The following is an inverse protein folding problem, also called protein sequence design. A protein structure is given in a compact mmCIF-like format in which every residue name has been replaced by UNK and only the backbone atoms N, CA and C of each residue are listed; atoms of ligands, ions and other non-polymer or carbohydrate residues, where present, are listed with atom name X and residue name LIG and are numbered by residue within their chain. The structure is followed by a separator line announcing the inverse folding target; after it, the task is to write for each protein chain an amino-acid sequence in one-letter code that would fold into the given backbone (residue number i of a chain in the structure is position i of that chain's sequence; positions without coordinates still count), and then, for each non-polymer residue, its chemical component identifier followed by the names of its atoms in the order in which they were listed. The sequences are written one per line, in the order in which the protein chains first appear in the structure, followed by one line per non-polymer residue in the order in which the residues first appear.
data_IF_044129071906
#
_entry.id   IF_044129071906
#
_cell.length_a   1.000
_cell.length_b   1.000
_cell.length_c   1.000
_cell.angle_alpha   90.00
_cell.angle_beta   90.00
_cell.angle_gamma   90.00
#
_symmetry.space_group_name_H-M   'P 1'
#
loop_
_entity.id
_entity.type
_entity.pdbx_description
1 polymer ?
#
# COMPACT_ATOMS: atom_id res chain seq x y z
N UNK A 1 13.19 -0.75 -4.16
CA UNK A 1 13.67 -0.47 -5.52
C UNK A 1 13.83 1.13 -5.21
N UNK A 2 15.61 1.53 -5.36
CA UNK A 2 15.36 3.11 -5.28
C UNK A 2 15.64 4.31 -6.64
N UNK A 3 15.32 5.22 -7.14
CA UNK A 3 15.37 6.32 -8.15
C UNK A 3 15.04 5.43 -9.53
N UNK A 4 13.39 4.85 -9.07
CA UNK A 4 12.95 3.94 -10.37
C UNK A 4 12.58 4.84 -11.54
N UNK A 5 12.33 6.44 -11.11
CA UNK A 5 12.23 7.34 -12.34
C UNK A 5 13.43 8.54 -12.42
N UNK A 6 13.27 8.45 -13.79
CA UNK A 6 14.33 9.90 -13.64
C UNK A 6 14.07 11.05 -13.08
N UNK A 7 14.80 11.68 -12.70
CA UNK A 7 14.50 13.10 -11.75
C UNK A 7 13.91 13.99 -12.17
N UNK A 8 13.51 14.00 -13.13
CA UNK A 8 12.43 14.95 -14.13
C UNK A 8 11.05 14.63 -14.07
N UNK A 9 11.07 13.36 -14.28
CA UNK A 9 10.04 12.50 -13.90
C UNK A 9 9.42 12.02 -12.22
N UNK A 10 10.46 11.86 -11.51
CA UNK A 10 10.18 12.29 -10.26
C UNK A 10 9.34 13.43 -9.64
N UNK A 11 9.83 14.71 -9.82
CA UNK A 11 10.01 16.33 -9.93
C UNK A 11 8.29 15.97 -10.39
N UNK A 12 7.97 15.60 -11.22
CA UNK A 12 6.48 15.85 -12.23
C UNK A 12 5.13 15.14 -10.97
N UNK A 13 6.06 13.98 -10.70
CA UNK A 13 4.87 13.31 -10.04
C UNK A 13 5.05 13.78 -8.68
N UNK A 14 5.68 14.47 -8.29
CA UNK A 14 5.95 14.59 -7.01
C UNK A 14 4.99 16.39 -6.91
N UNK A 15 4.80 16.65 -7.53
CA UNK A 15 4.54 18.01 -7.60
C UNK A 15 2.64 17.73 -8.42
N UNK A 16 2.42 16.84 -8.66
CA UNK A 16 0.92 16.56 -9.10
C UNK A 16 0.45 15.83 -7.86
N UNK A 17 0.90 15.14 -6.91
CA UNK A 17 0.43 14.18 -6.02
C UNK A 17 0.62 15.35 -5.26
N UNK A 18 1.41 16.02 -4.56
CA UNK A 18 1.45 17.06 -3.62
C UNK A 18 0.09 18.46 -3.92
N UNK A 19 0.08 18.64 -5.12
CA UNK A 19 -1.07 19.74 -5.30
C UNK A 19 -2.35 19.25 -5.39
N UNK A 20 -2.32 17.62 -5.68
CA UNK A 20 -4.26 17.09 -5.62
C UNK A 20 -5.33 17.67 -4.17
N UNK A 21 -6.24 17.38 -4.42
CA UNK A 21 -7.22 17.35 -3.39
C UNK A 21 -7.90 16.03 -3.08
N UNK A 22 -7.94 16.12 -1.69
CA UNK A 22 -8.15 14.53 -1.08
C UNK A 22 -9.43 14.64 -0.17
N UNK A 23 -10.04 13.48 0.07
CA UNK A 23 -10.85 13.64 0.75
C UNK A 23 -10.59 12.78 2.07
N UNK A 24 -11.27 13.46 3.31
CA UNK A 24 -10.93 12.85 4.67
C UNK A 24 -12.29 11.57 4.88
N UNK A 25 -11.93 11.13 5.71
CA UNK A 25 -12.44 9.45 5.42
C UNK A 25 -12.24 7.74 4.66
N UNK A 26 -11.17 8.00 4.47
CA UNK A 26 -10.11 7.00 3.64
C UNK A 26 -10.27 5.94 5.34
N UNK A 27 -10.94 4.83 5.34
CA UNK A 27 -10.72 4.05 6.37
C UNK A 27 -9.67 3.07 5.84
N UNK A 28 -8.90 2.96 6.65
CA UNK A 28 -8.00 1.46 6.88
C UNK A 28 -8.69 0.35 7.72
N UNK A 29 -9.98 0.04 6.66
CA UNK A 29 -10.80 -1.13 7.31
C UNK A 29 -10.90 -1.93 6.09
N UNK A 30 -9.68 -2.76 5.89
CA UNK A 30 -9.63 -3.39 4.84
C UNK A 30 -9.86 -4.76 6.17
N UNK A 31 -10.99 -5.21 6.38
CA UNK A 31 -11.86 -6.45 6.86
C UNK A 31 -12.78 -6.70 5.69
N UNK A 32 -12.51 -6.53 4.18
CA UNK A 32 -13.32 -7.08 3.50
C UNK A 32 -13.98 -8.47 3.84
N UNK A 33 -15.22 -8.65 4.37
CA UNK A 33 -15.27 -10.32 4.50
C UNK A 33 -15.48 -11.23 3.55
N UNK A 34 -15.03 -10.63 2.28
CA UNK A 34 -14.79 -11.87 1.34
C UNK A 34 -13.40 -12.59 0.70
N UNK A 35 -12.76 -11.97 1.81
CA UNK A 35 -11.14 -12.47 1.87
C UNK A 35 -10.31 -13.70 1.96
N UNK A 36 -11.21 -13.74 3.73
CA UNK A 36 -10.04 -14.83 4.75
C UNK A 36 -10.99 -15.81 4.52
N UNK A 37 -10.42 -17.03 4.44
CA UNK A 37 -10.82 -18.51 4.87
C UNK A 37 -10.32 -18.82 6.36
N UNK A 38 -10.21 -17.87 7.06
CA UNK A 38 -9.68 -17.74 8.45
C UNK A 38 -10.88 -17.91 9.26
N UNK A 39 -11.17 -19.18 9.54
CA UNK A 39 -12.39 -19.14 10.87
C UNK A 39 -12.00 -18.47 12.19
N UNK A 40 -12.53 -17.70 12.13
CA UNK A 40 -12.01 -16.49 13.43
C UNK A 40 -12.43 -17.85 14.51
N UNK A 41 -11.87 -17.74 15.74
CA UNK A 41 -11.50 -18.63 16.58
C UNK A 41 -13.00 -18.55 16.68
N UNK A 42 -13.46 -19.50 17.43
CA UNK A 42 -14.74 -20.37 17.89
C UNK A 42 -15.18 -19.15 19.22
N UNK A 43 -16.17 -18.06 18.65
CA UNK A 43 -17.04 -17.31 19.30
C UNK A 43 -16.78 -16.13 19.40
N UNK A 44 -15.72 -15.28 17.96
CA UNK A 44 -15.58 -14.23 17.67
C UNK A 44 -16.55 -14.15 16.53
N UNK A 45 -16.95 -13.16 16.35
CA UNK A 45 -17.45 -12.53 15.05
C UNK A 45 -16.98 -11.56 14.66
N UNK A 46 -16.61 -11.34 13.49
CA UNK A 46 -15.33 -10.07 12.65
C UNK A 46 -15.77 -8.49 13.60
N UNK A 47 -17.47 -8.29 13.74
CA UNK A 47 -17.67 -7.02 14.27
C UNK A 47 -17.24 -7.09 15.59
N UNK A 48 -16.71 -7.55 16.06
CA UNK A 48 -16.29 -7.69 17.42
C UNK A 48 -14.52 -7.64 17.36
N UNK A 49 -14.12 -7.36 16.29
CA UNK A 49 -12.64 -7.07 15.80
C UNK A 49 -12.44 -5.51 15.70
N UNK A 50 -13.48 -4.60 16.08
CA UNK A 50 -13.23 -3.45 15.81
C UNK A 50 -12.47 -3.08 17.28
N UNK A 51 -10.82 -2.46 16.43
CA UNK A 51 -10.14 -2.12 17.54
C UNK A 51 -10.63 -0.70 18.37
N UNK A 52 -10.63 -1.16 19.66
CA UNK A 52 -10.95 -0.03 20.62
C UNK A 52 -10.69 1.13 20.89
N UNK A 53 -9.76 1.47 19.28
CA UNK A 53 -9.19 2.93 18.95
C UNK A 53 -10.07 3.88 18.40
N UNK A 54 -11.37 2.96 17.96
CA UNK A 54 -12.02 3.38 16.60
C UNK A 54 -11.48 3.63 15.08
N UNK A 55 -11.74 3.74 14.14
CA UNK A 55 -11.85 3.55 12.78
C UNK A 55 -10.51 4.75 12.73
N UNK A 56 -9.19 4.38 12.41
CA UNK A 56 -8.08 5.18 11.90
C UNK A 56 -8.34 5.99 10.61
N UNK A 57 -9.23 7.35 10.17
CA UNK A 57 -9.02 7.73 9.37
C UNK A 57 -7.83 8.50 8.45
N UNK A 58 -7.73 8.88 7.37
CA UNK A 58 -7.02 9.24 7.08
C UNK A 58 -7.34 9.83 5.86
N UNK A 59 -6.80 10.70 4.64
CA UNK A 59 -6.89 11.22 3.08
C UNK A 59 -6.68 9.84 2.57
N UNK A 60 -7.65 10.01 1.44
CA UNK A 60 -7.29 9.20 0.38
C UNK A 60 -8.04 10.14 -0.95
N UNK A 61 -7.38 9.65 -2.07
CA UNK A 61 -8.00 10.16 -3.47
C UNK A 61 -8.10 8.64 -4.04
N UNK A 62 -9.29 7.97 -4.64
CA UNK A 62 -9.10 7.17 -5.50
C UNK A 62 -9.60 7.51 -6.88
N UNK A 63 -8.66 7.01 -7.60
CA UNK A 63 -8.55 7.80 -9.08
C UNK A 63 -9.39 6.34 -10.07
N UNK A 64 -9.06 5.20 -9.98
CA UNK A 64 -9.96 3.97 -10.88
C UNK A 64 -9.08 2.74 -10.48
N UNK A 65 -9.84 1.75 -10.76
CA UNK A 65 -9.64 0.33 -10.91
C UNK A 65 -8.23 -0.34 -12.17
N UNK A 66 -8.42 0.69 -13.01
CA UNK A 66 -7.64 -0.16 -14.17
C UNK A 66 -7.70 1.20 -15.01
N UNK A 67 -6.76 0.73 -15.62
CA UNK A 67 -5.72 1.82 -17.02
C UNK A 67 -7.10 2.72 -17.70
N UNK A 68 -8.61 1.97 -17.85
CA UNK A 68 -9.27 2.85 -18.88
C UNK A 68 -10.39 3.89 -18.18
N UNK A 69 -10.44 3.64 -16.77
CA UNK A 69 -10.80 4.24 -15.58
C UNK A 69 -10.04 5.15 -15.10
N UNK A 70 -8.44 4.72 -15.24
CA UNK A 70 -7.84 6.29 -14.81
C UNK A 70 -7.53 7.38 -16.32
N UNK A 71 -7.93 6.73 -17.11
CA UNK A 71 -7.79 7.83 -18.59
C UNK A 71 -9.50 8.44 -18.69
N UNK A 72 -10.58 7.53 -18.59
CA UNK A 72 -11.78 8.26 -18.10
C UNK A 72 -12.12 9.11 -17.54
N UNK A 73 -11.13 9.08 -16.80
CA UNK A 73 -11.60 10.13 -15.24
C UNK A 73 -10.64 11.07 -15.10
N UNK A 74 -9.73 11.59 -15.96
CA UNK A 74 -8.58 12.43 -16.74
C UNK A 74 -7.21 12.23 -15.35
N UNK A 75 -7.12 11.10 -15.45
CA UNK A 75 -5.79 10.80 -14.52
C UNK A 75 -4.82 10.02 -15.21
N UNK A 76 -4.62 10.64 -16.35
CA UNK A 76 -3.80 9.59 -17.40
C UNK A 76 -2.11 9.49 -16.83
N UNK A 77 -2.08 10.37 -15.73
CA UNK A 77 -0.58 10.66 -14.77
C UNK A 77 -0.35 9.29 -14.43
N UNK A 78 -1.37 8.85 -13.62
CA UNK A 78 -1.36 7.68 -13.04
C UNK A 78 -1.05 6.66 -13.87
N UNK A 79 -1.38 6.53 -15.16
CA UNK A 79 -1.33 5.29 -15.99
C UNK A 79 0.67 5.21 -16.51
N UNK A 80 0.85 6.58 -16.80
CA UNK A 80 2.25 7.08 -17.12
C UNK A 80 3.31 6.67 -16.44
N UNK A 81 2.78 6.82 -14.63
CA UNK A 81 3.66 6.42 -13.81
C UNK A 81 3.65 5.05 -13.67
N UNK A 82 2.76 4.48 -13.75
CA UNK A 82 2.71 2.73 -13.91
C UNK A 82 3.61 2.03 -14.80
N UNK A 83 3.29 2.86 -16.22
CA UNK A 83 4.03 1.92 -17.20
C UNK A 83 5.42 2.46 -16.81
N UNK A 84 6.11 3.78 -16.74
CA UNK A 84 7.41 3.87 -16.38
C UNK A 84 7.78 2.63 -15.00
N UNK A 85 7.22 2.63 -13.93
CA UNK A 85 7.32 1.62 -12.63
C UNK A 85 7.25 0.34 -13.35
N UNK A 86 6.53 -0.04 -14.35
CA UNK A 86 6.20 -1.26 -15.14
C UNK A 86 7.81 -1.94 -16.06
N UNK A 87 7.87 -0.85 -16.62
CA UNK A 87 9.29 -0.92 -17.25
C UNK A 87 10.61 -0.88 -16.52
N UNK A 88 10.54 0.21 -15.58
CA UNK A 88 11.77 0.49 -15.23
C UNK A 88 12.41 -0.58 -14.15
N UNK A 89 11.44 -1.44 -13.68
CA UNK A 89 11.34 -2.16 -12.40
C UNK A 89 11.43 -3.71 -13.08
N UNK A 90 10.85 -3.91 -14.41
CA UNK A 90 11.26 -5.18 -15.03
C UNK A 90 10.06 -6.26 -14.39
N UNK A 91 8.69 -5.53 -14.03
CA UNK A 91 7.89 -5.87 -13.12
C UNK A 91 7.52 -7.14 -13.54
N UNK A 92 6.97 -7.13 -15.27
CA UNK A 92 6.86 -8.35 -15.80
C UNK A 92 7.40 -9.56 -15.42
N UNK A 93 9.20 -9.18 -15.66
CA UNK A 93 9.89 -10.63 -16.32
C UNK A 93 10.06 -10.84 -14.88
N UNK A 94 10.01 -10.10 -13.92
CA UNK A 94 10.69 -10.66 -12.70
C UNK A 94 9.30 -11.16 -11.61
N UNK A 95 8.25 -10.47 -11.28
CA UNK A 95 6.70 -10.92 -10.51
C UNK A 95 6.23 -11.21 -11.29
N UNK A 96 5.95 -11.60 -12.83
CA UNK A 96 4.92 -11.74 -13.63
C UNK A 96 3.49 -11.07 -13.40
N UNK A 97 3.94 -9.76 -13.48
CA UNK A 97 2.64 -8.49 -13.35
C UNK A 97 2.01 -8.36 -14.25
N UNK A 98 1.17 -8.71 -14.91
CA UNK A 98 0.51 -8.15 -15.88
C UNK A 98 -0.34 -6.96 -15.86
N UNK A 99 -1.41 -6.44 -14.71
CA UNK A 99 -2.12 -5.55 -14.92
C UNK A 99 -2.54 -4.52 -13.74
N UNK A 100 -2.99 -3.54 -13.45
CA UNK A 100 -3.29 -2.98 -12.27
C UNK A 100 -4.73 -3.08 -12.08
N UNK A 101 -4.91 -3.17 -11.04
CA UNK A 101 -6.50 -4.02 -10.52
C UNK A 101 -7.09 -2.60 -9.82
N UNK A 102 -6.07 -1.67 -8.74
CA UNK A 102 -5.84 -0.39 -8.29
C UNK A 102 -5.28 0.30 -8.22
N UNK A 103 -5.41 1.90 -8.61
CA UNK A 103 -5.11 2.52 -8.26
C UNK A 103 -5.55 4.19 -7.12
N UNK A 104 -4.87 4.60 -6.16
CA UNK A 104 -4.60 5.65 -4.85
C UNK A 104 -3.74 6.21 -4.80
N UNK A 105 -3.73 7.66 -3.77
CA UNK A 105 -3.31 8.06 -2.94
C UNK A 105 -3.48 7.77 -1.96
N UNK A 106 -3.35 7.38 -1.02
CA UNK A 106 -3.07 7.81 0.80
C UNK A 106 -2.21 9.10 1.27
N UNK A 107 -2.67 9.84 2.11
CA UNK A 107 -1.70 10.96 2.92
C UNK A 107 -2.20 10.54 4.41
N UNK A 108 -1.21 10.61 4.72
CA UNK A 108 -1.04 10.49 6.17
C UNK A 108 -0.46 12.01 6.93
N UNK A 109 -1.03 12.37 7.55
CA UNK A 109 -0.13 13.58 9.13
C UNK A 109 0.00 13.03 10.28
N UNK A 110 0.43 14.17 11.14
CA UNK A 110 1.37 13.56 12.56
C UNK A 110 -0.10 12.97 12.89
N UNK A 111 0.14 11.56 14.17
CA UNK A 111 -0.85 11.20 14.83
C UNK A 111 -1.63 10.05 13.66
N UNK A 112 -1.80 10.29 12.84
CA UNK A 112 -2.13 8.71 12.11
C UNK A 112 -1.62 7.52 11.88
N UNK A 113 -1.93 6.81 12.32
CA UNK A 113 -1.22 5.09 12.53
C UNK A 113 -2.37 4.34 12.17
N UNK A 114 -2.69 4.21 10.59
CA UNK A 114 -3.34 2.70 9.94
C UNK A 114 -3.31 1.83 10.51
N UNK A 115 -4.45 1.20 10.81
CA UNK A 115 -4.09 -0.18 11.24
C UNK A 115 -3.24 -1.74 10.27
N UNK A 116 -2.78 -2.35 11.10
CA UNK A 116 -2.27 -3.51 10.42
C UNK A 116 -3.25 -4.03 9.61
N UNK A 117 -2.58 -4.37 8.72
CA UNK A 117 -4.07 -4.89 7.34
C UNK A 117 -3.03 -5.69 6.26
N UNK A 118 -3.74 -6.73 5.85
CA UNK A 118 -3.35 -7.00 4.51
C UNK A 118 -4.04 -6.60 3.51
N UNK A 119 -3.44 -6.66 2.21
CA UNK A 119 -4.13 -6.06 1.21
C UNK A 119 -4.83 -6.93 -0.15
N UNK A 120 -5.77 -7.13 -0.96
CA UNK A 120 -6.18 -7.66 -1.99
C UNK A 120 -5.64 -7.43 -3.12
N UNK A 121 -5.08 -8.26 -4.03
CA UNK A 121 -4.59 -8.61 -5.13
C UNK A 121 -3.43 -9.19 -4.88
N UNK A 122 -2.76 -9.40 -5.60
CA UNK A 122 -1.35 -10.26 -5.59
C UNK A 122 0.10 -9.93 -5.22
N UNK A 123 -0.28 -8.20 -5.71
CA UNK A 123 1.33 -7.50 -5.02
C UNK A 123 0.51 -6.40 -4.90
N UNK A 124 1.04 -5.77 -3.69
CA UNK A 124 1.07 -4.05 -3.64
C UNK A 124 1.96 -3.75 -3.92
N UNK A 125 1.89 -2.48 -4.27
CA UNK A 125 3.00 -1.59 -4.89
C UNK A 125 3.05 -0.05 -4.56
N UNK A 126 4.29 0.35 -3.47
CA UNK A 126 4.03 1.99 -2.82
C UNK A 126 4.79 2.47 -3.49
N UNK A 127 4.64 3.50 -4.04
CA UNK A 127 5.48 4.98 -4.72
C UNK A 127 5.82 5.83 -3.58
N UNK A 128 6.88 5.86 -3.70
CA UNK A 128 6.85 7.65 -2.45
C UNK A 128 7.20 8.70 -3.20
N UNK A 129 6.39 9.78 -3.59
CA UNK A 129 6.77 10.84 -4.50
C UNK A 129 7.39 11.88 -3.90
N UNK A 130 7.18 12.06 -2.70
CA UNK A 130 8.15 13.09 -1.88
C UNK A 130 9.73 13.15 -1.81
N UNK A 131 10.79 13.56 -2.60
CA UNK A 131 11.79 13.78 -2.93
C UNK A 131 12.87 14.33 -1.97
N UNK A 132 12.09 15.29 -1.09
CA UNK A 132 12.93 15.71 0.19
C UNK A 132 12.19 14.97 1.45
N UNK A 133 11.63 14.11 1.65
CA UNK A 133 11.48 13.66 2.46
C UNK A 133 12.69 13.55 3.81
N UNK A 134 12.69 14.15 5.07
CA UNK A 134 13.52 13.72 5.34
C UNK A 134 13.35 12.35 6.85
N UNK A 135 13.17 11.31 6.23
CA UNK A 135 13.10 9.59 6.85
C UNK A 135 13.79 10.00 8.65
N UNK A 136 14.74 9.87 9.08
CA UNK A 136 15.83 10.16 10.32
C UNK A 136 15.06 10.75 10.96
N UNK A 137 14.50 12.00 10.78
CA UNK A 137 13.42 12.75 11.68
C UNK A 137 12.25 12.34 11.72
N UNK A 138 11.33 12.38 10.37
CA UNK A 138 9.95 12.48 10.05
C UNK A 138 9.30 10.79 10.01
N UNK A 139 10.49 9.72 9.99
CA UNK A 139 10.04 8.38 9.70
C UNK A 139 8.50 8.36 8.83
N UNK A 140 7.46 7.44 8.90
CA UNK A 140 6.66 7.59 7.86
C UNK A 140 7.09 6.40 6.74
N UNK A 141 7.79 5.58 7.36
CA UNK A 141 8.41 4.54 6.55
C UNK A 141 7.19 3.31 6.10
N UNK A 142 6.96 1.99 6.14
CA UNK A 142 6.17 1.08 5.66
C UNK A 142 6.90 -0.24 6.56
N UNK A 143 6.02 -0.79 7.54
CA UNK A 143 6.52 -2.00 8.06
C UNK A 143 5.92 -3.04 7.80
N UNK A 144 6.62 -4.14 7.17
CA UNK A 144 5.85 -5.61 6.41
C UNK A 144 5.93 -6.53 7.69
N UNK A 145 5.31 -7.43 7.92
CA UNK A 145 4.88 -8.56 8.60
C UNK A 145 4.80 -9.96 8.14
N UNK A 146 5.03 -11.04 8.15
CA UNK A 146 4.55 -12.59 7.69
C UNK A 146 4.19 -13.19 9.11
N UNK A 147 3.20 -14.19 9.02
CA UNK A 147 3.00 -15.04 9.86
C UNK A 147 3.93 -15.64 10.34
N UNK A 148 4.00 -16.03 11.75
CA UNK A 148 4.96 -16.91 12.02
C UNK A 148 4.54 -18.27 11.29
N UNK A 149 5.32 -19.47 11.19
CA UNK A 149 5.48 -20.69 10.54
C UNK A 149 4.34 -21.54 10.67
N UNK A 150 4.12 -21.34 11.67
CA UNK A 150 3.31 -22.10 13.20
C UNK A 150 1.14 -22.11 12.65
N UNK A 151 1.22 -20.89 11.79
CA UNK A 151 -0.34 -20.32 11.85
C UNK A 151 -0.95 -19.24 11.53
N UNK A 152 -1.29 -18.87 10.35
CA UNK A 152 -2.18 -17.79 9.55
C UNK A 152 -2.90 -16.81 10.72
N UNK A 153 -3.28 -17.67 12.03
CA UNK A 153 -4.58 -17.27 12.79
C UNK A 153 -4.16 -16.61 13.37
N UNK A 154 -2.86 -16.34 14.16
CA UNK A 154 -2.85 -15.27 15.19
C UNK A 154 -1.76 -14.06 14.76
N UNK A 155 -2.39 -12.79 14.86
CA UNK A 155 -2.14 -11.70 14.24
C UNK A 155 -0.87 -11.39 15.73
N UNK A 156 -1.25 -11.79 17.28
CA UNK A 156 -0.29 -11.93 18.03
C UNK A 156 1.51 -12.71 17.67
N UNK A 157 1.14 -13.07 16.61
CA UNK A 157 2.34 -14.25 16.13
C UNK A 157 3.18 -13.54 15.02
N UNK A 158 2.66 -12.39 14.60
CA UNK A 158 3.10 -11.92 13.28
C UNK A 158 5.11 -11.58 13.54
N UNK A 159 5.75 -11.81 12.93
CA UNK A 159 7.38 -11.53 12.91
C UNK A 159 7.72 -10.30 12.12
N UNK A 160 8.12 -9.16 11.90
CA UNK A 160 8.50 -8.51 11.22
C UNK A 160 9.56 -8.71 10.03
N UNK A 161 8.93 -8.59 8.98
CA UNK A 161 9.85 -9.35 7.84
C UNK A 161 10.58 -8.02 6.84
N UNK A 162 10.54 -7.01 7.36
CA UNK A 162 10.94 -5.88 6.67
C UNK A 162 10.12 -4.69 7.15
N UNK A 163 11.12 -3.77 7.53
CA UNK A 163 10.75 -2.05 7.74
C UNK A 163 11.21 -1.41 6.11
N UNK A 164 10.73 -0.81 5.90
CA UNK A 164 11.34 0.46 4.52
C UNK A 164 11.46 1.68 4.91
N UNK A 165 12.09 2.24 4.87
CA UNK A 165 12.10 3.76 5.53
C UNK A 165 11.54 4.36 4.28
N UNK A 166 10.93 5.66 4.41
CA UNK A 166 10.25 6.36 3.35
C UNK A 166 11.63 7.22 3.04
N UNK A 167 11.83 6.79 1.15
CA UNK A 167 12.21 7.88 0.70
C UNK A 167 12.23 8.21 -0.46
N UNK A 168 12.34 9.20 -1.37
CA UNK A 168 11.34 9.68 -2.35
C UNK A 168 12.09 9.07 -3.63
N UNK A 169 10.93 8.59 -4.75
CA UNK A 169 11.74 8.25 -5.81
C UNK A 169 11.63 6.78 -5.54
N UNK A 170 10.83 5.80 -4.10
CA UNK A 170 11.47 4.56 -3.88
C UNK A 170 10.25 3.64 -4.22
N UNK A 171 10.04 3.10 -5.05
CA UNK A 171 9.17 1.65 -5.29
C UNK A 171 9.35 0.74 -4.30
N UNK A 172 8.48 0.44 -3.47
CA UNK A 172 8.43 -1.24 -2.23
C UNK A 172 7.42 -1.55 -2.99
N UNK A 173 7.57 -3.20 -2.98
CA UNK A 173 6.69 -3.92 -3.51
C UNK A 173 6.79 -5.38 -2.27
N UNK A 174 5.63 -6.17 -2.50
CA UNK A 174 5.18 -6.89 -1.54
C UNK A 174 4.11 -8.12 -1.90
N UNK A 175 3.98 -8.66 -1.31
CA UNK A 175 2.54 -9.63 -1.68
C UNK A 175 1.61 -9.28 -0.98
N UNK A 176 0.42 -9.16 -1.87
CA UNK A 176 -0.94 -8.13 -1.27
C UNK A 176 -1.52 -8.98 0.21
N UNK A 177 -1.32 -10.31 0.53
CA UNK A 177 -1.51 -10.69 1.88
C UNK A 177 -0.30 -10.98 2.94
N UNK A 178 0.99 -9.96 2.57
CA UNK A 178 1.53 -9.79 4.09
C UNK A 178 0.64 -8.61 4.24
N UNK A 179 0.76 -8.70 5.92
CA UNK A 179 0.69 -7.66 6.84
C UNK A 179 1.92 -6.42 6.92
N UNK A 180 0.76 -5.58 6.52
CA UNK A 180 1.64 -4.15 6.54
C UNK A 180 0.71 -2.90 6.97
N UNK A 181 1.71 -1.72 7.54
CA UNK A 181 0.69 -0.37 7.91
C UNK A 181 1.92 0.52 7.63
N UNK A 182 1.74 1.79 7.70
CA UNK A 182 2.38 3.17 7.21
C UNK A 182 2.87 3.22 8.96
N UNK A 183 4.22 3.40 8.99
CA UNK A 183 4.49 4.12 10.14
C UNK A 183 4.13 5.43 10.58
N UNK A 184 4.01 5.58 11.80
CA UNK A 184 3.42 7.17 12.14
C UNK A 184 4.77 8.32 11.56
N UNK A 185 3.51 9.27 11.29
CA UNK A 185 4.38 11.14 10.58
C UNK A 185 5.51 10.98 12.20
N UNK A 186 6.37 11.49 12.15
CA UNK A 186 7.07 12.24 13.50
C UNK A 186 6.25 13.97 13.60
N UNK A 187 5.73 13.78 14.87
CA UNK A 187 5.25 15.44 15.52
C UNK A 187 6.03 16.38 15.10
N UNK A 188 6.93 16.54 14.43
CA UNK A 188 7.97 17.65 14.24
C UNK A 188 7.97 17.62 13.07
N UNK A 189 7.25 16.59 11.91
CA UNK A 189 7.15 16.88 10.50
C UNK A 189 5.90 18.00 10.50
N UNK A 190 5.99 18.76 9.25
CA UNK A 190 5.55 19.75 9.24
C UNK A 190 4.66 19.59 7.86
N UNK A 191 4.41 18.35 7.10
CA UNK A 191 4.24 18.38 5.82
C UNK A 191 3.55 16.77 6.29
N UNK A 192 2.65 16.37 5.07
CA UNK A 192 1.88 15.18 4.93
C UNK A 192 2.66 13.81 4.16
N UNK A 193 2.58 12.83 4.63
CA UNK A 193 3.22 11.97 4.05
C UNK A 193 1.75 11.54 2.49
N UNK A 194 2.52 11.33 1.68
CA UNK A 194 1.91 10.97 0.36
C UNK A 194 2.90 9.38 -0.31
N UNK A 195 1.60 8.64 -0.47
CA UNK A 195 1.98 7.19 -1.15
C UNK A 195 1.08 6.72 -2.12
N UNK A 196 1.36 6.53 -3.47
CA UNK A 196 0.65 6.46 -4.25
C UNK A 196 1.03 4.79 -3.96
N UNK A 197 -0.32 4.35 -4.39
CA UNK A 197 -0.61 2.69 -4.15
C UNK A 197 -1.22 2.26 -5.56
N UNK A 198 -0.67 1.14 -5.89
CA UNK A 198 -1.04 -0.02 -6.40
C UNK A 198 -1.33 -1.00 -6.52
N UNK A 199 -2.26 -1.70 -7.03
CA UNK A 199 -2.86 -3.22 -6.52
C UNK A 199 -2.70 -3.89 -7.74
N UNK A 200 -2.21 -5.50 -7.80
CA UNK A 200 -2.01 -6.16 -9.00
C UNK A 200 -3.15 -7.19 -9.14
N UNK A 201 -3.27 -7.83 -10.03
CA UNK A 201 -3.76 -9.21 -9.95
C UNK A 201 -4.66 -8.84 -10.59
N UNK A 202 -5.66 -10.62 -11.12
CA UNK A 202 -6.91 -10.51 -11.37
C UNK A 202 -8.09 -10.41 -10.52
N UNK A 203 -8.98 -8.87 -11.11
CA UNK A 203 -10.18 -8.40 -10.67
C UNK A 203 -10.98 -9.73 -10.19
N UNK A 204 -11.35 -9.66 -8.84
CA UNK A 204 -12.05 -11.06 -8.67
C UNK A 204 -11.46 -12.12 -7.80
N UNK A 205 -10.01 -12.55 -8.40
CA UNK A 205 -9.59 -13.23 -8.64
C UNK A 205 -8.72 -13.53 -6.79
N UNK A 206 -9.48 -15.41 -6.25
CA UNK A 206 -8.64 -15.77 -4.85
C UNK A 206 -6.96 -15.40 -5.85
N UNK A 207 -6.29 -14.81 -4.94
CA UNK A 207 -4.40 -14.87 -4.78
C UNK A 207 -4.90 -16.60 -4.57
N UNK A 208 -4.68 -17.63 -5.54
CA UNK A 208 -3.76 -18.55 -5.70
C UNK A 208 -2.32 -18.17 -4.56
N UNK A 209 -2.73 -18.66 -3.24
CA UNK A 209 -1.40 -18.33 -2.40
C UNK A 209 -0.49 -19.34 -3.26
N UNK A 210 0.52 -18.90 -3.81
CA UNK A 210 1.55 -19.39 -4.40
C UNK A 210 2.19 -20.21 -3.08
N UNK A 211 2.34 -21.26 -3.02
CA UNK A 211 2.78 -22.49 -1.97
C UNK A 211 4.51 -22.12 -2.09
N UNK A 212 4.59 -20.51 -1.33
CA UNK A 212 6.28 -20.78 -1.44
C UNK A 212 6.76 -21.26 0.06
N UNK A 213 6.20 -22.08 0.63
CA UNK A 213 6.16 -22.90 1.69
C UNK A 213 6.55 -24.37 1.90
N UNK A 214 6.43 -24.82 0.27
CA UNK A 214 6.43 -26.21 0.26
C UNK A 214 8.03 -26.45 -0.38
N UNK A 215 9.17 -25.92 -0.21
CA UNK A 215 10.16 -25.91 0.08
C UNK A 215 11.31 -26.15 0.87
#
# INVERSE_FOLDING_TARGET
MDNVLTPEWARSIENIVMSGSYKWGGKSLSMSTNYYPLELPKGLKWGDWEPKSGPNYHWIKKFGHNEKDLIKSGNEWCVQLWEQLFINCNLKEHFNIEEMIDCYVNVHTHGQAPHLHPDNGNFTLLYYPQLNWDYRNWGGGTTIWVPDIDGVENIEKLEILEHVSYKGNRLVMFDGWHWHRPEPVARVCKEARYVVVYKTGKDGGNSERLDYYDN
#
